data_IF_607096427424
#
_entry.id   IF_607096427424
#
_cell.length_a   1.000
_cell.length_b   1.000
_cell.length_c   1.000
_cell.angle_alpha   90.00
_cell.angle_beta   90.00
_cell.angle_gamma   90.00
#
_symmetry.space_group_name_H-M   'P 1'
#
loop_
_entity.id
_entity.type
_entity.pdbx_description
1 polymer ?
#
# COMPACT_ATOMS: atom_id res chain seq x y z
N UNK A 1 26.55 -9.91 -0.16
CA UNK A 1 27.14 -8.55 -0.03
C UNK A 1 26.96 -7.72 1.38
N UNK A 2 28.09 -7.00 1.99
CA UNK A 2 27.93 -6.44 2.88
C UNK A 2 27.15 -5.34 3.14
N UNK A 3 25.98 -5.24 4.16
CA UNK A 3 25.38 -4.80 5.13
C UNK A 3 26.12 -3.03 4.97
N UNK A 4 25.58 -2.12 4.39
CA UNK A 4 25.56 -0.73 4.57
C UNK A 4 25.78 -0.27 5.89
N UNK A 5 26.76 0.35 6.57
CA UNK A 5 27.19 0.54 8.57
C UNK A 5 26.11 0.93 9.04
N UNK A 6 25.35 1.69 7.94
CA UNK A 6 23.95 2.26 8.86
C UNK A 6 22.43 1.66 8.80
N UNK A 7 22.35 0.54 8.18
CA UNK A 7 21.44 -0.43 7.95
C UNK A 7 20.67 0.33 6.37
N UNK A 8 19.70 -0.18 6.20
CA UNK A 8 18.99 0.27 4.72
C UNK A 8 17.72 1.26 5.28
N UNK A 9 17.23 1.14 6.10
CA UNK A 9 16.23 2.50 6.79
C UNK A 9 16.96 3.70 7.60
N UNK A 10 16.48 4.71 7.63
CA UNK A 10 17.51 5.73 7.92
C UNK A 10 16.12 6.49 8.76
N UNK A 11 15.51 6.06 9.92
CA UNK A 11 14.56 6.46 10.43
C UNK A 11 15.19 7.29 11.88
N UNK A 12 16.18 7.65 12.67
CA UNK A 12 16.91 7.76 13.67
C UNK A 12 16.91 9.17 13.56
N UNK A 13 16.61 10.22 14.11
CA UNK A 13 16.34 11.70 14.60
C UNK A 13 15.46 12.38 13.37
N UNK A 14 14.43 11.47 12.48
CA UNK A 14 13.23 11.66 11.40
C UNK A 14 12.06 12.24 12.69
N UNK A 15 11.82 11.85 13.91
CA UNK A 15 10.72 11.86 14.34
C UNK A 15 9.89 10.94 14.14
N UNK A 16 10.08 10.13 13.03
CA UNK A 16 9.09 8.54 12.50
C UNK A 16 8.49 7.88 13.56
N UNK A 17 8.83 7.34 14.93
CA UNK A 17 8.04 6.85 15.75
C UNK A 17 7.01 7.52 16.87
N UNK A 18 7.54 9.05 16.99
CA UNK A 18 6.29 10.62 17.23
C UNK A 18 5.19 10.67 16.16
N UNK A 19 5.71 10.34 15.18
CA UNK A 19 4.79 11.33 13.53
C UNK A 19 3.62 9.79 13.59
N UNK A 20 4.16 8.19 13.86
CA UNK A 20 3.56 6.69 13.68
C UNK A 20 2.58 6.40 15.01
N UNK A 21 3.15 7.04 16.18
CA UNK A 21 2.37 6.96 17.15
C UNK A 21 0.85 8.21 16.69
N UNK A 22 0.93 9.56 16.03
CA UNK A 22 0.13 10.15 16.08
C UNK A 22 -0.55 10.18 14.56
N UNK A 23 -0.33 8.89 13.96
CA UNK A 23 -0.68 8.74 12.30
C UNK A 23 -0.58 9.87 11.77
N UNK A 24 0.42 10.08 11.51
CA UNK A 24 1.15 11.66 10.31
C UNK A 24 1.55 11.08 9.75
N UNK A 25 1.53 11.97 8.13
CA UNK A 25 2.69 11.16 7.80
C UNK A 25 3.77 11.91 7.95
N UNK A 26 5.25 11.78 7.50
CA UNK A 26 6.60 11.48 8.01
C UNK A 26 7.52 11.07 6.77
N UNK A 27 8.56 12.18 6.63
CA UNK A 27 9.58 11.78 5.71
C UNK A 27 10.84 10.97 6.78
N UNK A 28 11.49 10.29 6.01
CA UNK A 28 12.23 10.06 6.08
C UNK A 28 14.07 9.12 4.97
N UNK A 29 14.89 8.85 5.13
CA UNK A 29 15.54 8.40 4.33
C UNK A 29 15.89 6.87 4.41
N UNK A 30 16.29 6.64 3.18
CA UNK A 30 17.13 4.99 2.81
C UNK A 30 17.81 4.84 1.91
N UNK A 31 18.28 3.61 2.04
CA UNK A 31 19.77 2.94 1.09
C UNK A 31 19.11 2.31 -0.57
N UNK A 32 18.61 1.78 -0.42
CA UNK A 32 17.98 1.38 -1.34
C UNK A 32 17.88 1.86 -2.61
N UNK A 33 18.02 2.94 -3.16
CA UNK A 33 17.83 3.59 -4.47
C UNK A 33 19.19 2.87 -5.17
N UNK A 34 20.25 2.01 -5.01
CA UNK A 34 21.57 1.26 -5.54
C UNK A 34 21.33 -0.04 -5.13
N UNK A 35 20.07 -0.62 -4.36
CA UNK A 35 19.74 -2.20 -4.37
C UNK A 35 19.72 -2.94 -5.90
N UNK A 36 20.71 -3.93 -6.11
CA UNK A 36 20.60 -4.69 -7.25
C UNK A 36 19.10 -5.25 -7.22
N UNK A 37 18.27 -5.37 -6.48
CA UNK A 37 16.95 -6.20 -7.24
C UNK A 37 15.76 -5.49 -7.44
N UNK A 38 16.36 -3.65 -7.15
CA UNK A 38 15.54 -2.74 -7.74
C UNK A 38 15.70 -1.61 -8.92
N UNK A 39 16.61 -2.30 -9.54
CA UNK A 39 17.13 -1.99 -11.16
C UNK A 39 16.07 -2.04 -11.49
N UNK A 40 16.24 -1.45 -12.91
CA UNK A 40 14.98 -1.27 -14.18
C UNK A 40 14.94 -2.82 -14.55
N UNK A 41 15.95 -3.53 -14.67
CA UNK A 41 16.03 -4.70 -15.42
C UNK A 41 15.52 -5.82 -14.24
N UNK A 42 16.12 -5.42 -13.05
CA UNK A 42 15.63 -6.30 -12.27
C UNK A 42 14.42 -6.58 -11.87
N UNK A 43 13.12 -5.13 -11.83
CA UNK A 43 12.22 -4.93 -11.76
C UNK A 43 11.34 -5.84 -13.18
N UNK A 44 11.75 -5.55 -13.98
CA UNK A 44 11.42 -6.03 -15.52
C UNK A 44 10.94 -7.59 -15.28
N UNK A 45 12.42 -8.65 -14.94
CA UNK A 45 12.28 -9.69 -14.27
C UNK A 45 11.10 -9.80 -12.92
N UNK A 46 11.11 -9.28 -12.43
CA UNK A 46 10.09 -9.32 -10.73
C UNK A 46 8.70 -9.57 -12.00
N UNK A 47 8.41 -8.61 -12.47
CA UNK A 47 7.06 -8.25 -13.06
C UNK A 47 7.11 -9.84 -14.14
N UNK A 48 8.11 -10.04 -14.48
CA UNK A 48 7.50 -11.64 -15.70
C UNK A 48 7.98 -12.60 -14.40
N UNK A 49 8.29 -13.07 -13.14
CA UNK A 49 8.27 -13.84 -12.72
C UNK A 49 7.28 -13.64 -11.94
N UNK A 50 6.23 -13.14 -11.23
CA UNK A 50 5.07 -12.88 -11.13
C UNK A 50 4.09 -13.47 -11.37
N UNK A 51 2.86 -14.28 -10.76
CA UNK A 51 1.60 -14.56 -11.22
C UNK A 51 1.01 -13.25 -12.22
N UNK A 52 0.17 -13.17 -12.90
CA UNK A 52 -0.18 -12.35 -13.86
C UNK A 52 -1.42 -11.49 -13.45
N UNK A 53 -1.93 -12.06 -12.01
CA UNK A 53 -2.97 -11.51 -11.05
C UNK A 53 -2.43 -10.55 -10.22
N UNK A 54 -1.06 -10.82 -10.09
CA UNK A 54 -0.15 -9.73 -9.31
C UNK A 54 0.80 -8.54 -10.14
N UNK A 55 0.42 -8.34 -11.70
CA UNK A 55 1.29 -7.16 -12.31
C UNK A 55 -0.56 -6.69 -12.74
N UNK A 56 -0.87 -5.53 -12.18
CA UNK A 56 -1.56 -4.78 -12.54
C UNK A 56 -0.50 -3.70 -13.44
N UNK A 57 -1.50 -2.90 -14.63
CA UNK A 57 -1.20 -2.01 -15.83
C UNK A 57 -2.42 -1.33 -15.97
N UNK A 58 -1.96 -0.03 -15.83
CA UNK A 58 -2.91 1.23 -16.23
C UNK A 58 -2.46 2.55 -17.33
N UNK A 59 -2.71 3.42 -17.70
CA UNK A 59 -2.21 4.68 -18.38
C UNK A 59 -1.54 5.64 -17.90
N UNK A 60 -0.50 6.05 -18.01
CA UNK A 60 0.06 7.03 -17.10
C UNK A 60 -0.69 8.38 -16.94
N UNK A 61 -1.60 8.70 -17.95
CA UNK A 61 -2.92 10.05 -17.70
C UNK A 61 -3.85 9.82 -16.93
N UNK A 62 -4.00 9.62 -16.19
CA UNK A 62 -4.92 9.22 -15.13
C UNK A 62 -5.54 11.23 -14.95
N UNK A 63 -6.70 10.83 -14.46
CA UNK A 63 -6.96 12.01 -13.78
C UNK A 63 -7.29 12.14 -12.19
N UNK A 64 -6.77 13.05 -11.25
CA UNK A 64 -6.99 12.59 -9.69
C UNK A 64 -8.11 12.13 -9.12
N UNK A 65 -9.50 12.33 -9.58
CA UNK A 65 -10.47 11.51 -9.33
C UNK A 65 -10.62 10.84 -10.78
N UNK A 66 -10.86 9.63 -10.25
CA UNK A 66 -11.28 8.62 -11.36
C UNK A 66 -12.90 7.77 -10.96
N UNK A 67 -13.61 7.58 -11.70
CA UNK A 67 -15.02 6.74 -10.83
C UNK A 67 -14.76 5.43 -10.70
N UNK A 68 -15.40 4.84 -10.09
CA UNK A 68 -14.88 3.12 -9.67
C UNK A 68 -15.60 2.58 -11.19
N UNK A 69 -14.57 1.59 -11.56
CA UNK A 69 -14.82 0.74 -12.53
C UNK A 69 -14.08 0.88 -13.61
N UNK A 70 -12.45 1.60 -13.74
CA UNK A 70 -11.98 2.13 -14.65
C UNK A 70 -11.92 1.42 -16.02
N UNK A 71 -10.91 2.12 -16.95
CA UNK A 71 -11.20 0.90 -18.12
C UNK A 71 -10.45 -0.18 -17.92
N UNK A 72 -11.44 -1.11 -18.97
CA UNK A 72 -11.35 -3.10 -19.31
C UNK A 72 -9.86 -2.71 -19.12
N UNK A 73 -9.03 -3.50 -18.78
CA UNK A 73 -7.94 -3.77 -18.65
C UNK A 73 -7.66 -4.90 -19.87
N UNK A 74 -6.75 -4.33 -21.06
CA UNK A 74 -6.78 -5.21 -22.07
C UNK A 74 -5.70 -6.31 -22.08
N UNK A 75 -5.27 -7.32 -22.85
CA UNK A 75 -4.78 -8.08 -22.90
C UNK A 75 -3.19 -7.04 -22.90
N UNK A 76 -2.28 -7.34 -21.62
CA UNK A 76 -1.00 -6.58 -21.88
C UNK A 76 0.20 -7.73 -22.15
N UNK A 77 0.66 -6.88 -23.42
CA UNK A 77 2.41 -7.69 -23.77
C UNK A 77 3.02 -8.51 -22.14
N UNK A 78 4.37 -8.71 -22.77
CA UNK A 78 4.96 -9.68 -21.41
C UNK A 78 5.22 -8.54 -20.32
N UNK A 79 4.85 -8.10 -19.09
CA UNK A 79 5.31 -7.03 -18.16
C UNK A 79 6.35 -6.53 -18.37
N UNK A 80 7.61 -7.23 -18.05
CA UNK A 80 9.01 -6.67 -18.20
C UNK A 80 9.16 -5.82 -19.55
N UNK A 81 8.49 -6.72 -20.34
CA UNK A 81 8.65 -5.49 -21.82
C UNK A 81 8.02 -3.76 -21.96
N UNK A 82 7.08 -4.21 -21.37
CA UNK A 82 6.67 -3.10 -20.73
C UNK A 82 7.22 -1.90 -19.92
N UNK A 83 7.74 -2.37 -18.92
CA UNK A 83 8.79 -2.10 -18.14
C UNK A 83 10.17 -1.31 -18.54
N UNK A 84 10.50 -1.94 -19.75
CA UNK A 84 11.44 -1.67 -20.63
C UNK A 84 11.50 -0.55 -21.16
N UNK A 85 10.13 -0.36 -21.61
CA UNK A 85 9.81 0.60 -22.83
C UNK A 85 8.91 1.53 -22.06
N UNK A 86 9.06 1.85 -21.02
CA UNK A 86 8.22 2.99 -20.30
C UNK A 86 8.56 4.57 -20.55
N UNK A 87 9.23 4.82 -21.41
CA UNK A 87 9.54 6.01 -21.95
C UNK A 87 8.67 6.09 -23.44
N UNK A 88 8.88 5.27 -24.13
CA UNK A 88 8.09 4.96 -25.17
C UNK A 88 6.31 4.94 -25.09
N UNK A 89 5.95 3.85 -24.09
CA UNK A 89 4.27 3.61 -23.85
C UNK A 89 3.73 4.06 -23.16
N UNK A 90 4.01 5.17 -21.89
CA UNK A 90 2.79 6.04 -21.06
C UNK A 90 2.14 5.27 -20.07
N UNK A 91 2.96 4.00 -19.55
CA UNK A 91 2.10 3.05 -18.94
C UNK A 91 2.49 3.32 -17.40
N UNK A 92 1.26 2.52 -16.32
CA UNK A 92 2.21 2.85 -15.06
C UNK A 92 1.30 1.13 -14.99
N UNK A 93 2.71 0.49 -13.64
CA UNK A 93 2.61 -0.90 -13.45
C UNK A 93 2.75 -0.82 -12.54
N UNK A 94 2.09 -1.79 -11.80
CA UNK A 94 2.19 -2.03 -10.33
C UNK A 94 1.95 -3.31 -9.96
N UNK A 95 3.51 -3.50 -9.55
CA UNK A 95 3.49 -4.94 -8.86
C UNK A 95 3.24 -5.08 -7.54
N UNK A 96 2.17 -6.23 -7.52
CA UNK A 96 1.81 -6.62 -6.12
C UNK A 96 2.12 -7.80 -5.36
N UNK A 97 2.29 -7.81 -4.32
CA UNK A 97 2.67 -8.88 -2.85
C UNK A 97 4.73 -9.80 -3.98
N UNK A 98 5.26 -8.87 -3.70
CA UNK A 98 6.54 -8.98 -4.30
C UNK A 98 7.56 -9.82 -3.30
N UNK A 99 6.65 -10.17 -2.12
CA UNK A 99 7.01 -11.11 -1.63
C UNK A 99 6.91 -12.56 -1.78
N UNK A 100 6.15 -12.50 -2.83
CA UNK A 100 6.08 -14.10 -3.39
C UNK A 100 7.30 -14.49 -3.97
N UNK A 101 8.29 -14.05 -4.07
CA UNK A 101 9.27 -14.00 -5.08
C UNK A 101 10.86 -14.21 -3.06
N UNK A 102 11.10 -15.31 -3.28
CA UNK A 102 11.70 -15.45 -1.91
C UNK A 102 13.54 -14.09 -1.43
N UNK A 103 14.12 -13.84 -2.72
CA UNK A 103 14.87 -12.59 -2.66
C UNK A 103 14.15 -11.44 -2.32
N UNK A 104 12.96 -10.68 -2.81
CA UNK A 104 12.23 -9.62 -2.14
C UNK A 104 11.72 -9.77 -0.96
N UNK A 105 11.15 -11.14 -1.03
CA UNK A 105 10.44 -11.37 0.93
C UNK A 105 11.95 -10.67 2.17
N UNK A 106 13.32 -11.37 1.53
CA UNK A 106 14.27 -11.22 2.16
C UNK A 106 14.16 -9.76 2.49
N UNK A 107 14.58 -8.39 1.11
CA UNK A 107 14.94 -7.32 1.27
C UNK A 107 13.67 -6.49 1.93
N UNK A 108 12.71 -6.75 2.08
CA UNK A 108 11.62 -6.44 3.14
C UNK A 108 11.00 -6.56 4.14
N UNK A 109 11.47 -7.51 4.40
CA UNK A 109 11.09 -8.10 5.52
C UNK A 109 12.87 -7.36 6.34
N UNK A 110 13.66 -7.33 5.53
CA UNK A 110 14.98 -6.93 6.55
C UNK A 110 14.87 -5.24 6.78
N UNK A 111 13.61 -4.68 5.43
CA UNK A 111 13.59 -3.21 5.65
C UNK A 111 12.78 -2.83 7.10
N UNK A 112 12.14 -4.06 6.99
CA UNK A 112 10.96 -3.93 7.81
C UNK A 112 10.88 -3.80 9.25
N UNK A 113 11.77 -5.23 9.60
CA UNK A 113 12.53 -5.34 10.56
C UNK A 113 13.49 -4.32 11.50
N UNK A 114 14.60 -3.32 10.34
CA UNK A 114 14.74 -2.23 10.91
C UNK A 114 13.55 -1.30 11.63
N UNK A 115 12.49 -0.90 10.69
CA UNK A 115 10.93 0.38 11.25
C UNK A 115 10.66 -0.45 12.42
N UNK A 116 11.03 -1.97 13.01
CA UNK A 116 10.08 -2.34 13.86
C UNK A 116 10.26 -1.82 15.46
N UNK A 117 11.46 -1.38 15.53
CA UNK A 117 11.57 -0.60 17.22
C UNK A 117 11.06 0.63 17.24
N UNK A 118 10.94 1.33 15.86
CA UNK A 118 10.22 2.93 15.78
C UNK A 118 8.34 3.12 16.43
N UNK A 119 7.99 1.39 16.10
CA UNK A 119 6.68 1.39 16.30
C UNK A 119 6.76 1.65 17.94
N UNK A 120 5.68 2.23 18.15
CA UNK A 120 5.81 2.56 19.92
C UNK A 120 5.02 1.22 20.83
N UNK A 121 4.66 0.60 20.15
CA UNK A 121 4.36 -0.70 21.20
C UNK A 121 5.18 -1.75 20.56
N UNK A 122 5.69 -2.08 22.06
CA UNK A 122 6.50 -3.56 22.10
C UNK A 122 5.62 -4.88 21.73
N UNK A 123 4.47 -5.10 21.65
CA UNK A 123 3.89 -5.80 21.44
C UNK A 123 3.02 -5.90 20.00
N UNK A 124 3.16 -4.75 18.96
CA UNK A 124 2.64 -4.42 17.62
C UNK A 124 3.71 -5.22 16.76
N UNK A 125 3.16 -6.59 16.29
CA UNK A 125 3.48 -7.47 15.29
C UNK A 125 3.02 -6.76 14.30
N UNK A 126 4.25 -6.75 13.39
CA UNK A 126 3.62 -5.81 12.20
C UNK A 126 3.13 -7.25 11.70
N UNK A 127 2.07 -6.96 11.04
CA UNK A 127 0.98 -8.13 10.79
C UNK A 127 0.99 -7.62 9.18
N UNK A 128 1.55 -8.93 8.39
CA UNK A 128 0.48 -8.85 7.09
C UNK A 128 1.46 -8.29 6.35
N UNK A 129 2.85 -8.19 6.33
CA UNK A 129 3.80 -7.56 5.83
C UNK A 129 3.71 -8.04 4.13
N UNK A 130 3.45 -7.01 3.47
CA UNK A 130 3.16 -7.21 1.60
C UNK A 130 4.05 -5.66 1.25
N UNK A 131 4.48 -6.06 0.35
CA UNK A 131 5.54 -5.19 -0.74
C UNK A 131 4.90 -5.00 -2.34
N UNK A 132 5.20 -3.83 -2.75
CA UNK A 132 4.38 -3.21 -3.90
C UNK A 132 6.09 -2.58 -4.90
N UNK A 133 5.68 -2.95 -5.77
CA UNK A 133 6.76 -2.27 -6.66
C UNK A 133 5.63 -0.78 -7.60
N UNK A 134 5.92 -0.07 -7.41
CA UNK A 134 5.56 0.82 -8.95
C UNK A 134 6.69 1.77 -10.16
N UNK A 135 5.96 1.48 -10.67
CA UNK A 135 6.84 2.10 -12.16
C UNK A 135 6.10 2.78 -12.55
N UNK A 136 6.37 3.51 -13.26
CA UNK A 136 5.65 4.59 -14.05
C UNK A 136 6.50 5.59 -14.88
N UNK A 137 5.77 5.95 -16.03
CA UNK A 137 6.33 6.26 -17.39
C UNK A 137 6.37 8.38 -16.64
N UNK A 138 6.99 8.78 -17.81
CA UNK A 138 7.24 10.37 -17.16
C UNK A 138 5.57 11.12 -16.86
N UNK A 139 5.92 11.84 -15.98
CA UNK A 139 4.32 12.62 -15.62
C UNK A 139 3.34 12.06 -15.41
N UNK A 140 3.50 10.63 -15.11
CA UNK A 140 2.09 10.14 -14.61
C UNK A 140 1.75 10.49 -13.50
N UNK A 141 0.14 10.13 -12.99
CA UNK A 141 -0.58 10.92 -11.96
C UNK A 141 -1.00 9.39 -11.31
N UNK A 142 -1.05 8.96 -10.36
CA UNK A 142 -1.50 8.07 -9.53
C UNK A 142 -3.26 9.42 -8.93
N UNK A 143 -4.39 8.87 -9.22
CA UNK A 143 -5.21 9.34 -8.73
C UNK A 143 -5.50 9.15 -7.03
N UNK A 144 -6.65 10.34 -6.20
CA UNK A 144 -6.64 10.38 -4.97
C UNK A 144 -7.20 9.14 -4.24
N UNK A 145 -6.54 8.91 -3.71
CA UNK A 145 -6.84 7.64 -2.70
C UNK A 145 -6.30 7.51 -1.59
N UNK A 146 -6.94 6.62 -0.68
CA UNK A 146 -6.10 5.89 0.71
C UNK A 146 -6.40 4.53 0.81
N UNK A 147 -5.42 3.95 1.62
CA UNK A 147 -5.07 3.18 2.03
C UNK A 147 -5.72 2.37 3.38
N UNK A 148 -5.92 1.37 3.78
CA UNK A 148 -6.05 0.73 5.11
C UNK A 148 -4.86 0.53 5.95
N UNK A 149 -3.64 -0.07 5.46
CA UNK A 149 -2.48 -0.27 5.74
C UNK A 149 -1.75 0.81 6.54
N UNK A 150 -0.75 0.49 7.09
CA UNK A 150 0.37 1.25 7.20
C UNK A 150 1.33 1.28 6.04
N UNK A 151 1.42 2.44 5.08
CA UNK A 151 2.71 2.23 4.51
C UNK A 151 4.10 3.35 4.33
N UNK A 152 5.19 2.87 3.67
CA UNK A 152 6.36 2.96 3.79
C UNK A 152 6.56 3.20 2.33
N UNK A 153 6.34 4.13 1.27
CA UNK A 153 6.84 4.33 0.12
C UNK A 153 8.02 4.96 0.14
N UNK A 154 9.47 4.80 -0.75
CA UNK A 154 10.12 4.80 -1.15
C UNK A 154 10.82 5.27 -2.41
N UNK A 155 11.14 6.24 -2.55
CA UNK A 155 12.01 6.68 -3.91
C UNK A 155 12.99 5.73 -4.48
N UNK A 156 13.08 5.27 -5.74
CA UNK A 156 14.69 4.30 -6.05
C UNK A 156 14.65 5.19 -7.27
N UNK A 157 14.37 5.58 -8.18
CA UNK A 157 14.60 6.44 -9.18
C UNK A 157 13.33 7.86 -9.73
N UNK A 158 14.12 8.74 -10.55
CA UNK A 158 13.30 9.85 -10.65
C UNK A 158 12.53 10.38 -9.31
N UNK A 159 11.49 11.14 -9.79
CA UNK A 159 11.12 12.05 -8.68
C UNK A 159 9.58 11.96 -8.87
N UNK A 160 9.43 12.60 -7.33
CA UNK A 160 7.95 12.49 -7.21
C UNK A 160 6.88 13.23 -6.84
N UNK A 161 5.62 14.25 -6.48
CA UNK A 161 5.11 14.61 -5.45
C UNK A 161 4.40 13.97 -5.02
N UNK A 162 4.31 13.49 -3.50
CA UNK A 162 3.11 12.86 -2.92
C UNK A 162 2.25 13.78 -1.86
N UNK A 163 1.19 14.55 -2.13
CA UNK A 163 0.40 15.11 -1.72
C UNK A 163 -0.57 14.52 -0.67
N UNK A 164 -0.89 14.76 0.73
CA UNK A 164 -1.47 14.62 1.57
C UNK A 164 -3.14 15.19 1.75
N UNK A 165 -4.02 14.93 1.40
CA UNK A 165 -5.29 14.93 1.74
C UNK A 165 -5.94 14.95 3.42
N UNK A 166 -6.47 16.08 4.03
CA UNK A 166 -7.35 15.55 5.44
C UNK A 166 -9.22 15.64 5.16
N UNK A 167 -9.35 14.70 5.52
CA UNK A 167 -11.27 14.65 5.56
C UNK A 167 -11.27 16.02 6.16
N UNK A 168 -12.45 16.48 6.07
CA UNK A 168 -12.78 17.74 6.74
C UNK A 168 -13.89 17.30 7.93
N UNK A 169 -14.72 16.53 8.15
CA UNK A 169 -15.07 15.70 8.89
C UNK A 169 -15.50 14.49 8.92
N UNK A 170 -15.48 13.48 10.63
CA UNK A 170 -15.03 12.22 11.15
C UNK A 170 -15.89 11.84 10.00
N UNK A 171 -17.44 12.53 9.52
CA UNK A 171 -18.57 11.66 8.81
C UNK A 171 -18.37 11.59 7.07
N UNK A 172 -17.22 12.71 6.76
CA UNK A 172 -16.86 12.14 5.46
C UNK A 172 -15.86 11.06 5.10
N UNK A 173 -15.03 11.32 6.46
CA UNK A 173 -14.39 10.29 6.37
C UNK A 173 -15.00 8.32 6.29
N UNK A 174 -15.66 8.11 7.47
CA UNK A 174 -16.84 7.27 8.11
C UNK A 174 -17.25 6.90 6.65
N UNK A 175 -17.60 7.70 6.27
CA UNK A 175 -18.20 7.65 4.45
C UNK A 175 -17.30 7.07 3.39
N UNK A 176 -16.31 7.53 3.36
CA UNK A 176 -15.51 7.11 2.31
C UNK A 176 -14.46 5.80 2.73
N UNK A 177 -14.89 5.36 3.95
CA UNK A 177 -14.19 4.15 4.99
C UNK A 177 -14.85 2.63 4.23
N UNK A 178 -16.69 3.58 4.35
CA UNK A 178 -17.63 2.73 4.05
C UNK A 178 -17.83 1.97 2.58
N UNK A 179 -17.41 2.91 1.72
CA UNK A 179 -17.34 2.22 0.31
C UNK A 179 -16.03 1.59 -0.01
N UNK A 180 -14.94 2.28 0.60
CA UNK A 180 -13.47 1.52 0.23
C UNK A 180 -14.24 -0.40 0.74
N UNK A 181 -15.50 -0.98 1.93
CA UNK A 181 -15.07 -1.74 1.96
C UNK A 181 -16.64 -2.34 1.06
N UNK A 182 -17.18 -1.34 0.23
CA UNK A 182 -18.39 -1.58 -0.54
C UNK A 182 -17.81 -1.84 -2.27
N UNK A 183 -16.51 -1.46 -2.18
CA UNK A 183 -15.76 -1.51 -3.75
C UNK A 183 -15.37 -0.72 -4.38
N UNK A 184 -15.16 0.56 -3.76
CA UNK A 184 -14.59 1.97 -4.26
C UNK A 184 -13.20 1.60 -3.84
N UNK A 185 -12.28 0.20 -3.16
CA UNK A 185 -11.02 -0.02 -3.18
C UNK A 185 -10.38 1.31 -2.97
N UNK A 186 -10.56 2.08 -1.59
CA UNK A 186 -9.84 3.82 -1.39
C UNK A 186 -9.63 4.91 -2.55
N UNK A 187 -10.88 4.72 -3.44
CA UNK A 187 -10.84 5.60 -4.36
C UNK A 187 -11.94 6.64 -3.42
N UNK A 188 -11.50 7.85 -3.95
CA UNK A 188 -12.24 9.39 -2.83
C UNK A 188 -12.84 9.58 -3.99
N UNK A 189 -14.43 9.98 -3.42
CA UNK A 189 -15.44 10.60 -4.05
C UNK A 189 -15.03 12.31 -4.36
N UNK A 190 -14.28 12.72 -3.67
CA UNK A 190 -14.13 14.56 -3.74
C UNK A 190 -12.70 14.54 -2.70
N UNK A 191 -12.05 15.67 -3.82
CA UNK A 191 -10.90 15.71 -3.60
C UNK A 191 -10.66 16.71 -2.40
N UNK A 192 -9.98 16.07 -1.13
CA UNK A 192 -10.03 16.83 0.58
C UNK A 192 -9.12 18.04 0.31
N UNK A 193 -9.04 18.91 1.15
CA UNK A 193 -7.83 20.26 1.71
C UNK A 193 -6.62 19.49 1.51
N UNK A 194 -5.39 20.09 1.03
CA UNK A 194 -4.32 19.82 0.73
C UNK A 194 -3.79 19.63 2.51
N UNK A 195 -3.23 18.79 3.07
CA UNK A 195 -2.58 19.21 4.29
C UNK A 195 -1.39 19.04 4.40
N UNK A 196 -0.52 18.63 3.65
CA UNK A 196 1.07 18.48 3.62
C UNK A 196 1.18 17.60 1.85
N UNK A 197 2.65 18.05 1.75
CA UNK A 197 3.24 17.46 0.20
C UNK A 197 4.60 17.57 0.63
N UNK A 198 5.47 16.47 0.10
CA UNK A 198 6.34 15.92 -0.32
C UNK A 198 7.27 15.51 -1.14
N UNK A 199 8.29 15.82 -1.45
CA UNK A 199 8.97 15.79 -2.84
C UNK A 199 10.01 14.44 -2.53
N UNK A 200 9.68 13.62 -3.26
CA UNK A 200 10.30 12.30 -3.24
C UNK A 200 11.48 12.02 -4.17
N UNK A 201 12.44 12.44 -3.58
CA UNK A 201 13.60 11.87 -4.70
C UNK A 201 14.66 10.65 -4.14
N UNK A 202 14.95 9.77 -4.83
CA UNK A 202 16.25 8.88 -4.82
C UNK A 202 16.60 9.01 -3.40
N UNK A 203 16.72 8.13 -2.39
CA UNK A 203 17.09 7.86 -0.95
C UNK A 203 15.94 8.39 -0.13
N UNK A 204 14.86 8.77 -0.45
CA UNK A 204 13.74 9.40 0.35
C UNK A 204 12.50 8.50 0.31
N UNK A 205 11.97 8.21 1.43
CA UNK A 205 10.76 7.59 1.77
C UNK A 205 9.60 8.91 2.35
N UNK A 206 8.50 7.95 2.17
CA UNK A 206 7.59 9.03 3.51
C UNK A 206 6.39 7.73 4.17
N UNK A 207 6.10 7.94 5.38
CA UNK A 207 5.31 7.29 5.83
C UNK A 207 3.88 7.86 5.55
N UNK A 208 2.93 6.55 5.10
CA UNK A 208 1.57 7.04 5.14
C UNK A 208 0.79 6.42 6.19
N UNK A 209 0.34 6.86 6.80
CA UNK A 209 -0.67 6.43 7.75
C UNK A 209 -2.23 5.80 6.88
N UNK A 210 -2.67 4.76 8.08
CA UNK A 210 -4.21 4.39 7.62
C UNK A 210 -5.14 5.59 7.36
N UNK A 211 -5.69 5.12 6.22
CA UNK A 211 -6.93 6.13 6.19
C UNK A 211 -6.83 7.53 5.74
N UNK A 212 -5.53 8.04 5.14
CA UNK A 212 -4.96 9.35 4.89
C UNK A 212 -5.04 9.62 3.30
N UNK A 213 -5.91 10.01 2.90
CA UNK A 213 -6.03 9.96 1.28
C UNK A 213 -5.49 11.38 0.66
N UNK A 214 -4.47 10.52 0.01
CA UNK A 214 -3.36 10.85 -0.60
C UNK A 214 -3.37 10.80 -2.44
N UNK A 215 -2.64 11.47 -3.00
CA UNK A 215 -2.41 11.25 -4.50
C UNK A 215 -1.02 11.96 -4.91
N UNK A 216 -0.05 11.55 -6.54
CA UNK A 216 1.36 11.62 -6.85
C UNK A 216 0.96 12.03 -7.92
N UNK A 217 1.94 13.14 -8.50
CA UNK A 217 2.56 13.42 -9.15
C UNK A 217 3.99 13.24 -9.94
N UNK A 218 4.24 12.71 -11.06
CA UNK A 218 5.68 12.20 -11.05
C UNK A 218 6.01 13.48 -11.66
N UNK A 219 7.46 13.65 -11.81
CA UNK A 219 8.49 14.09 -12.82
C UNK A 219 8.33 13.84 -14.30
N UNK A 220 9.32 14.79 -14.48
CA UNK A 220 9.57 14.56 -16.29
C UNK A 220 10.33 12.82 -16.68
N UNK A 221 10.73 12.30 -15.72
CA UNK A 221 11.77 11.03 -15.78
C UNK A 221 10.99 9.97 -15.65
N UNK A 222 11.07 8.66 -15.75
CA UNK A 222 10.83 7.45 -15.34
C UNK A 222 10.58 7.13 -13.77
N UNK A 223 9.69 7.29 -13.14
CA UNK A 223 9.75 6.86 -11.32
C UNK A 223 9.57 4.98 -11.03
N UNK A 224 10.46 4.81 -10.09
CA UNK A 224 10.62 3.87 -9.90
C UNK A 224 10.26 4.02 -7.84
N UNK A 225 9.48 3.51 -7.42
CA UNK A 225 9.24 3.53 -6.23
C UNK A 225 8.91 1.82 -5.51
N UNK A 226 9.39 1.74 -4.26
CA UNK A 226 8.78 0.36 -3.47
C UNK A 226 7.73 1.07 -1.89
N UNK A 227 6.89 0.14 -2.22
CA UNK A 227 6.23 0.27 -0.76
C UNK A 227 5.83 -0.51 -0.14
N UNK A 228 6.49 -0.81 0.93
CA UNK A 228 6.10 -1.76 2.40
C UNK A 228 4.89 -1.12 3.21
N UNK A 229 3.98 -2.47 3.10
CA UNK A 229 2.37 -1.91 3.89
C UNK A 229 2.83 -3.43 5.00
N UNK A 230 2.07 -2.85 6.13
CA UNK A 230 1.77 -3.76 7.25
C UNK A 230 0.51 -2.98 8.11
N UNK A 231 0.08 -3.78 8.91
CA UNK A 231 -0.74 -3.82 9.97
C UNK A 231 -0.61 -3.94 11.36
N UNK A 232 -1.21 -3.10 11.55
CA UNK A 232 -0.95 -3.45 13.83
C UNK A 232 -2.15 -4.29 14.53
N UNK A 233 -1.90 -4.51 15.08
CA UNK A 233 -2.90 -5.14 16.13
C UNK A 233 -4.24 -4.84 16.15
N UNK A 234 -4.06 -3.00 16.24
CA UNK A 234 -5.38 -2.29 16.52
C UNK A 234 -5.96 -1.71 15.10
N UNK A 235 -5.07 -1.92 13.76
CA UNK A 235 -5.78 -1.48 12.16
C UNK A 235 -6.62 -2.98 11.53
N UNK A 236 -5.70 -3.91 12.04
CA UNK A 236 -6.09 -5.50 11.69
C UNK A 236 -6.81 -5.75 12.64
N UNK A 237 -7.24 -5.41 13.93
CA UNK A 237 -8.70 -5.43 14.44
C UNK A 237 -9.85 -4.72 13.82
N UNK A 238 -9.56 -3.32 13.26
CA UNK A 238 -10.35 -2.78 12.77
C UNK A 238 -11.04 -2.94 10.99
N UNK A 239 -9.94 -3.57 10.41
CA UNK A 239 -9.97 -3.81 9.58
C UNK A 239 -11.47 -5.30 9.47
N UNK A 240 -10.86 -6.19 10.50
CA UNK A 240 -11.80 -7.60 10.90
C UNK A 240 -13.64 -6.86 11.21
N UNK A 241 -13.28 -6.12 11.67
CA UNK A 241 -14.90 -5.34 12.02
C UNK A 241 -15.53 -5.05 10.63
N UNK A 242 -14.78 -4.13 10.02
CA UNK A 242 -15.47 -3.12 8.49
C UNK A 242 -15.69 -4.33 7.38
N UNK A 243 -15.00 -5.51 7.63
CA UNK A 243 -14.91 -7.20 7.28
C UNK A 243 -16.42 -7.47 6.90
N UNK A 244 -16.64 -7.13 8.71
CA UNK A 244 -17.52 -8.21 8.79
C UNK A 244 -18.97 -7.12 8.83
N UNK A 245 -18.81 -6.14 8.67
CA UNK A 245 -19.83 -4.59 8.59
C UNK A 245 -20.19 -5.08 7.53
N UNK A 246 -19.42 -4.89 6.39
CA UNK A 246 -19.48 -4.96 4.77
C UNK A 246 -20.54 -6.17 4.71
N UNK A 247 -20.03 -7.87 4.91
CA UNK A 247 -21.31 -8.42 5.14
C UNK A 247 -22.65 -8.37 5.33
N UNK A 248 -22.71 -7.92 6.66
CA UNK A 248 -24.00 -7.33 7.30
C UNK A 248 -24.56 -6.13 6.12
N UNK A 249 -23.84 -5.59 5.36
CA UNK A 249 -24.70 -4.28 4.47
C UNK A 249 -24.91 -5.22 3.42
N UNK A 250 -24.12 -5.77 2.85
CA UNK A 250 -24.85 -6.80 1.79
C UNK A 250 -25.97 -7.54 2.39
N UNK A 251 -26.61 -8.08 3.59
CA UNK A 251 -27.83 -8.41 3.56
C UNK A 251 -28.77 -7.61 4.67
N UNK A 252 -28.45 -5.84 3.94
CA UNK A 252 -29.21 -4.77 3.92
C UNK A 252 -29.58 -4.10 5.71
N UNK A 253 -28.62 -4.77 6.31
CA UNK A 253 -28.38 -4.69 7.47
C UNK A 253 -27.38 -2.92 8.02
N UNK A 254 -27.94 -2.50 8.93
CA UNK A 254 -27.39 -1.38 9.54
C UNK A 254 -26.60 -1.71 10.75
N UNK A 255 -24.93 -1.84 10.38
CA UNK A 255 -23.86 -2.57 11.67
C UNK A 255 -23.87 -1.06 11.72
N UNK A 256 -23.39 -0.93 13.32
CA UNK A 256 -22.96 0.20 14.01
C UNK A 256 -21.18 0.22 13.44
N UNK A 257 -20.68 1.51 13.12
CA UNK A 257 -19.13 1.77 13.35
C UNK A 257 -18.17 1.31 14.22
N UNK A 258 -17.32 1.39 13.82
CA UNK A 258 -16.14 0.66 14.82
C UNK A 258 -15.95 1.63 15.59
N UNK A 259 -15.40 1.07 16.64
CA UNK A 259 -15.73 1.94 17.65
C UNK A 259 -16.64 2.21 18.79
N UNK A 260 -18.14 2.27 18.04
CA UNK A 260 -19.41 3.39 18.73
C UNK A 260 -19.62 1.78 19.69
N UNK A 261 -19.35 0.42 19.92
CA UNK A 261 -19.73 -0.65 20.42
C UNK A 261 -18.74 -1.81 20.46
N UNK A 262 -17.65 -1.31 21.78
CA UNK A 262 -16.59 -1.88 21.95
C UNK A 262 -16.85 -3.73 22.21
N UNK A 263 -17.94 -3.70 23.34
CA UNK A 263 -17.87 -5.18 23.44
C UNK A 263 -18.89 -6.43 21.85
N UNK A 264 -19.62 -5.37 20.99
CA UNK A 264 -19.98 -6.01 19.93
C UNK A 264 -18.73 -6.24 18.91
N UNK A 265 -17.46 -4.95 18.96
CA UNK A 265 -16.55 -5.20 17.64
C UNK A 265 -15.66 -6.46 18.60
N UNK A 266 -15.85 -6.69 19.86
CA UNK A 266 -14.86 -7.78 19.40
C UNK A 266 -15.27 -9.20 19.15
N UNK A 267 -16.76 -9.13 19.44
CA UNK A 267 -17.63 -10.37 18.82
C UNK A 267 -17.24 -10.46 17.05
N UNK A 268 -17.65 -8.83 16.46
CA UNK A 268 -17.40 -9.26 15.33
C UNK A 268 -15.91 -9.60 14.64
N UNK A 269 -14.75 -9.03 15.77
CA UNK A 269 -13.39 -9.46 14.63
C UNK A 269 -12.96 -10.95 15.42
N UNK A 270 -13.79 -11.25 16.41
CA UNK A 270 -13.73 -13.12 16.52
C UNK A 270 -14.24 -13.75 15.36
N UNK A 271 -15.27 -13.58 15.61
CA UNK A 271 -15.91 -13.96 14.09
C UNK A 271 -15.28 -13.88 12.91
N UNK A 272 -14.64 -12.96 12.64
CA UNK A 272 -13.78 -12.57 11.29
C UNK A 272 -12.63 -13.66 11.27
N UNK A 273 -12.16 -14.15 12.45
CA UNK A 273 -10.82 -14.50 12.25
C UNK A 273 -11.02 -16.06 12.46
N UNK A 274 -12.16 -16.23 13.53
CA UNK A 274 -12.93 -17.90 12.84
C UNK A 274 -12.89 -18.27 11.49
N UNK A 275 -13.77 -17.25 11.05
CA UNK A 275 -13.79 -17.01 9.58
C UNK A 275 -12.85 -17.73 8.99
N UNK A 276 -11.82 -16.79 8.77
CA UNK A 276 -10.52 -16.65 7.77
C UNK A 276 -10.08 -18.32 8.30
N UNK A 277 -9.54 -18.48 8.87
CA UNK A 277 -9.04 -19.82 9.97
C UNK A 277 -9.54 -21.22 9.09
N UNK A 278 -11.36 -20.64 9.12
CA UNK A 278 -11.86 -22.41 8.71
C UNK A 278 -12.06 -22.12 7.17
N UNK A 279 -11.67 -21.01 6.08
CA UNK A 279 -11.33 -20.58 5.03
C UNK A 279 -9.78 -21.24 4.61
N UNK A 280 -8.96 -20.65 5.09
CA UNK A 280 -7.67 -21.36 5.05
C UNK A 280 -7.77 -22.80 5.02
N UNK A 281 -8.08 -23.28 6.31
CA UNK A 281 -8.36 -25.07 6.47
C UNK A 281 -8.95 -25.95 5.55
N UNK A 282 -10.19 -25.37 4.84
CA UNK A 282 -10.84 -25.49 3.92
C UNK A 282 -9.98 -25.76 1.90
N UNK A 283 -9.21 -24.56 1.98
CA UNK A 283 -8.38 -24.34 0.74
C UNK A 283 -7.14 -25.43 1.27
N UNK A 284 -6.77 -25.49 2.35
CA UNK A 284 -5.50 -26.60 2.29
C UNK A 284 -5.95 -28.29 1.78
N UNK A 285 -7.25 -28.36 2.60
CA UNK A 285 -8.18 -29.74 2.54
C UNK A 285 -8.07 -29.86 1.26
N UNK A 286 -8.62 -28.68 0.05
CA UNK A 286 -8.55 -29.06 -1.34
C UNK A 286 -7.17 -28.99 -2.39
N UNK A 287 -6.38 -28.42 -1.87
CA UNK A 287 -4.66 -28.75 -2.17
C UNK A 287 -4.21 -30.04 -2.43
N UNK A 288 -4.58 -30.60 -1.16
CA UNK A 288 -4.02 -31.89 -0.85
C UNK A 288 -5.26 -33.14 -1.25
N UNK A 289 -6.13 -33.14 -2.45
CA UNK A 289 -7.05 -33.77 -2.74
C UNK A 289 -7.47 -33.80 -3.93
N UNK A 290 -6.35 -33.18 -4.66
CA UNK A 290 -5.73 -32.09 -6.22
C UNK A 290 -5.04 -33.07 -6.46
#
# INVERSE_FOLDING_TARGET
MAMPPNGLMRLDGTGFGDAFRRREPAQFGHALQDHPLLTLDSIAQLADDLPRESVISDTADQALLVPEGGPPRGKLPRPGDVIRHLDENRSWLTLLNIEQLPAYAELMNQCLDEVEPFIADRRSDMLRRVGFVFVSSPNSTTPAHFDIEHSLIMQMQGEKRLTFGKFTTVQAERHEVVRYWDGSHGRIESLPPELAAYQLTPGIGVYIPPVTPHWVKNGDAISISVTLTFFTPDTNRETLIQAFNARMRRMHLSPHYPGDWPLVDRAKATAMRAYGLRRHLRGRNRAMSA
#
